data_IF_241066589991
#
_entry.id   IF_241066589991
#
_cell.length_a   1.000
_cell.length_b   1.000
_cell.length_c   1.000
_cell.angle_alpha   90.00
_cell.angle_beta   90.00
_cell.angle_gamma   90.00
#
_symmetry.space_group_name_H-M   'P 1'
#
loop_
_entity.id
_entity.type
_entity.pdbx_description
1 polymer ?
#
# COMPACT_ATOMS: atom_id res chain seq x y z
N UNK A 1 -14.34 -4.76 6.36
CA UNK A 1 -15.02 -3.73 5.31
C UNK A 1 -13.80 -3.21 4.35
N UNK A 2 -13.84 -3.18 3.29
CA UNK A 2 -12.19 -3.07 2.54
C UNK A 2 -12.09 -1.68 2.54
N UNK A 3 -10.64 -1.68 3.06
CA UNK A 3 -10.18 0.44 3.28
C UNK A 3 -9.00 0.28 2.16
N UNK A 4 -9.10 0.74 1.83
CA UNK A 4 -7.71 1.66 0.71
C UNK A 4 -6.88 2.24 1.15
N UNK A 5 -5.49 1.61 1.43
CA UNK A 5 -4.71 1.72 2.52
C UNK A 5 -3.22 2.71 1.67
N UNK A 6 -3.25 2.27 0.23
CA UNK A 6 -2.53 3.21 -0.24
C UNK A 6 -2.38 2.92 -1.60
N UNK A 7 -0.97 3.01 -2.70
CA UNK A 7 -0.91 3.50 -4.07
C UNK A 7 0.78 2.83 -4.36
N UNK A 8 0.74 1.90 -5.44
CA UNK A 8 1.97 1.58 -5.74
C UNK A 8 2.14 2.52 -6.26
N UNK A 9 3.42 2.88 -6.16
CA UNK A 9 4.24 3.62 -7.45
C UNK A 9 4.96 3.23 -7.91
N UNK A 10 6.55 4.04 -8.33
CA UNK A 10 7.26 2.83 -9.35
C UNK A 10 8.31 2.10 -8.58
N UNK A 11 8.62 1.66 -9.47
CA UNK A 11 9.76 0.28 -8.77
C UNK A 11 10.93 1.30 -8.32
N UNK A 12 11.61 0.93 -7.41
CA UNK A 12 12.75 0.85 -6.14
C UNK A 12 13.86 0.17 -6.72
N UNK A 13 15.31 0.52 -7.39
CA UNK A 13 16.20 -0.60 -7.58
C UNK A 13 16.00 -1.04 -8.80
N UNK A 14 16.55 -2.50 -8.53
CA UNK A 14 16.36 -3.77 -8.95
C UNK A 14 15.75 -5.36 -8.52
N UNK A 15 15.85 -5.15 -7.53
CA UNK A 15 15.02 -6.29 -6.66
C UNK A 15 13.45 -6.29 -6.56
N UNK A 16 12.86 -5.87 -7.26
CA UNK A 16 11.42 -5.81 -7.19
C UNK A 16 10.61 -4.95 -6.05
N UNK A 17 11.53 -4.01 -5.04
CA UNK A 17 10.78 -3.19 -4.10
C UNK A 17 9.98 -2.32 -5.26
N UNK A 18 9.07 -1.77 -4.67
CA UNK A 18 7.60 -0.90 -5.31
C UNK A 18 7.89 0.42 -4.14
N UNK A 19 7.86 1.42 -4.30
CA UNK A 19 7.38 2.78 -3.33
C UNK A 19 6.12 2.91 -3.31
N UNK A 20 5.64 3.38 -2.24
CA UNK A 20 4.08 3.07 -1.91
C UNK A 20 3.95 4.89 -1.51
N UNK A 21 2.77 5.32 -1.80
CA UNK A 21 1.78 6.11 -1.34
C UNK A 21 1.10 5.85 -0.67
N UNK A 22 1.59 6.16 0.97
CA UNK A 22 0.53 5.76 2.30
C UNK A 22 -0.51 6.42 2.23
N UNK A 23 -1.59 6.02 2.90
CA UNK A 23 -3.43 6.38 2.84
C UNK A 23 -3.67 5.73 3.95
N UNK A 24 -2.92 5.76 5.05
CA UNK A 24 -3.56 5.40 6.07
C UNK A 24 -2.85 5.85 7.39
N UNK A 25 -3.33 5.77 8.34
CA UNK A 25 -2.64 6.36 9.98
C UNK A 25 -1.77 5.07 10.34
N UNK A 26 -1.94 3.58 9.80
CA UNK A 26 -1.53 3.00 10.62
C UNK A 26 -0.42 2.09 9.87
N UNK A 27 0.16 2.30 8.74
CA UNK A 27 1.12 1.58 8.08
C UNK A 27 2.29 0.65 8.56
N UNK A 28 2.71 0.58 9.47
CA UNK A 28 3.11 -0.47 9.65
C UNK A 28 2.06 -1.76 10.10
N UNK A 29 1.26 -1.48 10.90
CA UNK A 29 0.32 -2.41 11.10
C UNK A 29 -0.24 -3.29 9.87
N UNK A 30 -0.67 -2.41 8.81
CA UNK A 30 -1.05 -2.27 7.62
C UNK A 30 -0.38 -3.15 6.71
N UNK A 31 0.48 -2.92 6.70
CA UNK A 31 1.76 -2.90 5.61
C UNK A 31 3.09 -4.01 6.23
N UNK A 32 2.19 -4.68 7.49
CA UNK A 32 3.69 -6.04 8.24
C UNK A 32 3.75 -6.68 7.55
N UNK A 33 5.03 -7.81 7.17
CA UNK A 33 5.18 -8.79 6.31
C UNK A 33 4.51 -9.52 6.73
N UNK A 34 3.85 -10.57 5.95
CA UNK A 34 2.88 -11.71 5.60
C UNK A 34 1.36 -11.09 5.31
N UNK A 35 1.13 -9.22 5.70
CA UNK A 35 -0.22 -9.42 5.45
C UNK A 35 -0.60 -9.26 3.89
N UNK A 36 -1.59 -9.75 3.38
CA UNK A 36 -2.24 -9.56 2.34
C UNK A 36 -2.38 -7.99 1.82
N UNK A 37 -2.24 -7.78 0.85
CA UNK A 37 -2.93 -6.40 0.18
C UNK A 37 -3.77 -6.90 -0.89
N UNK A 38 -4.82 -6.42 -1.05
CA UNK A 38 -5.84 -6.38 -2.78
C UNK A 38 -5.75 -4.90 -3.48
N UNK A 39 -5.49 -5.85 -4.69
CA UNK A 39 -5.28 -4.36 -5.89
C UNK A 39 -6.71 -4.46 -6.49
N UNK A 40 -6.50 -3.51 -7.23
CA UNK A 40 -7.85 -2.65 -8.14
C UNK A 40 -8.36 -3.73 -9.04
N UNK A 41 -7.41 -4.29 -9.76
CA UNK A 41 -7.59 -5.37 -10.65
C UNK A 41 -7.94 -6.74 -9.73
N UNK A 42 -8.29 -6.92 -9.11
CA UNK A 42 -8.72 -8.13 -7.67
C UNK A 42 -6.92 -8.91 -7.72
N UNK A 43 -6.22 -8.60 -7.53
CA UNK A 43 -5.16 -9.57 -7.49
C UNK A 43 -4.49 -9.50 -5.87
N UNK A 44 -3.90 -10.50 -5.17
CA UNK A 44 -3.58 -10.57 -4.06
C UNK A 44 -2.50 -10.38 -3.91
N UNK A 45 -1.72 -9.28 -2.96
CA UNK A 45 -0.08 -9.63 -2.97
C UNK A 45 -0.13 -9.72 -1.74
N UNK A 46 0.80 -11.01 -1.09
CA UNK A 46 1.59 -10.98 0.01
C UNK A 46 2.87 -10.50 0.01
N UNK A 47 3.09 -9.66 1.32
CA UNK A 47 4.06 -8.78 1.75
C UNK A 47 5.31 -9.32 2.21
N UNK A 48 6.32 -9.25 1.97
CA UNK A 48 7.47 -10.17 2.03
C UNK A 48 8.68 -9.02 2.45
N UNK A 49 8.54 -7.75 2.65
CA UNK A 49 9.32 -6.84 2.74
C UNK A 49 8.54 -5.57 3.28
N UNK A 50 8.62 -4.79 4.21
CA UNK A 50 8.17 -3.41 4.60
C UNK A 50 9.56 -2.54 5.08
N UNK A 51 10.12 -1.81 4.53
CA UNK A 51 10.71 -0.55 4.59
C UNK A 51 10.45 0.68 4.59
N UNK A 52 11.24 1.11 5.66
CA UNK A 52 11.39 3.48 5.06
C UNK A 52 12.46 3.63 4.68
N UNK A 53 12.35 4.36 3.46
CA UNK A 53 14.01 4.54 2.72
C UNK A 53 13.76 6.50 2.55
N UNK A 54 14.10 7.53 3.08
CA UNK A 54 13.74 8.76 2.84
C UNK A 54 12.19 9.14 2.94
N UNK A 55 11.45 8.69 4.04
CA UNK A 55 10.47 8.85 4.06
C UNK A 55 9.65 8.01 3.01
N UNK A 56 9.99 7.37 2.20
CA UNK A 56 8.82 6.75 1.17
C UNK A 56 9.01 5.65 1.85
N UNK A 57 7.74 4.69 1.95
CA UNK A 57 7.51 3.67 2.14
C UNK A 57 8.25 2.45 1.20
N UNK A 58 9.06 1.40 1.08
CA UNK A 58 9.13 0.18 0.03
C UNK A 58 8.67 -1.31 0.25
N UNK A 59 7.50 -1.48 -0.44
CA UNK A 59 7.28 -2.60 0.26
C UNK A 59 7.96 -3.93 -1.08
N UNK A 60 7.96 -4.86 -0.86
CA UNK A 60 8.08 -6.06 -1.54
C UNK A 60 7.50 -6.98 -1.34
N UNK A 61 7.14 -7.72 -2.34
CA UNK A 61 5.55 -8.63 -2.73
C UNK A 61 6.10 -10.09 -2.98
N UNK A 62 5.41 -11.18 -2.60
CA UNK A 62 5.91 -12.72 -3.02
C UNK A 62 5.56 -12.69 -4.54
N UNK A 63 6.53 -13.28 -5.19
CA UNK A 63 6.56 -13.50 -6.57
C UNK A 63 6.99 -11.94 -7.45
N UNK A 64 7.18 -11.33 -6.82
CA UNK A 64 7.83 -9.46 -7.51
C UNK A 64 8.87 -9.77 -7.23
N UNK A 65 10.05 -10.00 -8.32
CA UNK A 65 11.75 -10.20 -8.03
C UNK A 65 12.24 -8.76 -8.93
N UNK A 66 11.45 -8.47 -9.51
CA UNK A 66 12.39 -7.89 -10.51
C UNK A 66 11.67 -6.11 -10.77
N UNK A 67 11.98 -5.43 -11.01
CA UNK A 67 11.65 -4.03 -12.17
C UNK A 67 10.41 -4.19 -12.70
N UNK A 68 10.67 -4.81 -13.69
CA UNK A 68 9.63 -4.92 -14.87
C UNK A 68 7.74 -5.39 -13.88
N UNK A 69 7.95 -6.63 -13.32
CA UNK A 69 7.12 -6.82 -12.60
C UNK A 69 6.05 -5.57 -11.82
N UNK A 70 7.38 -4.95 -10.58
CA UNK A 70 6.62 -3.86 -10.26
C UNK A 70 6.19 -2.72 -11.10
N UNK A 71 6.53 -2.94 -12.16
CA UNK A 71 6.36 -1.73 -13.31
C UNK A 71 4.38 -2.20 -13.61
N UNK A 72 4.30 -3.19 -14.19
CA UNK A 72 2.77 -3.68 -14.00
C UNK A 72 1.72 -3.69 -13.10
N UNK A 73 2.03 -3.02 -11.85
CA UNK A 73 1.44 -2.88 -10.35
C UNK A 73 1.49 -1.49 -10.35
N UNK A 74 1.78 -0.58 -11.26
CA UNK A 74 1.98 1.02 -10.89
C UNK A 74 0.88 1.70 -10.76
N UNK A 75 0.92 2.43 -10.03
CA UNK A 75 -0.57 3.43 -10.10
C UNK A 75 -1.77 2.94 -9.36
N UNK A 76 -1.82 0.79 -9.26
CA UNK A 76 -2.79 0.37 -8.75
C UNK A 76 -2.93 1.06 -6.70
N UNK A 77 -4.54 1.06 -6.79
CA UNK A 77 -4.59 1.66 -5.57
C UNK A 77 -4.65 -0.01 -4.69
N UNK A 78 -4.04 -0.29 -3.29
CA UNK A 78 -4.27 -1.32 -2.87
C UNK A 78 -5.31 -1.67 -1.47
N UNK A 79 -5.82 -2.57 -0.99
CA UNK A 79 -6.87 -2.17 -0.01
C UNK A 79 -6.77 -3.49 1.00
N UNK A 80 -7.09 -3.40 2.40
CA UNK A 80 -6.73 -4.39 2.76
C UNK A 80 -8.17 -4.35 4.04
N UNK A 81 -8.41 -5.65 4.23
CA UNK A 81 -9.92 -6.06 4.94
C UNK A 81 -9.31 -5.34 6.46
N UNK A 82 -10.34 -4.55 7.06
CA UNK A 82 -10.50 -3.79 8.28
C UNK A 82 -11.37 -4.60 9.46
N UNK A 83 -11.54 -4.85 10.52
CA UNK A 83 -12.64 -5.24 11.33
C UNK A 83 -12.75 -3.97 11.77
N UNK A 84 -14.22 -3.80 12.08
CA UNK A 84 -14.66 -2.38 12.33
C UNK A 84 -14.76 -1.86 13.88
N UNK A 85 -14.52 -3.22 14.42
CA UNK A 85 -13.69 -3.25 16.29
C UNK A 85 -12.86 -2.24 16.40
N UNK A 86 -11.92 -2.14 15.29
CA UNK A 86 -10.50 -1.23 15.39
C UNK A 86 -10.47 -0.54 14.82
N UNK A 87 -12.01 0.47 14.57
CA UNK A 87 -12.07 1.83 14.38
C UNK A 87 -12.47 2.07 14.96
N UNK A 88 -11.34 3.38 15.92
CA UNK A 88 -11.44 3.95 17.38
C UNK A 88 -12.71 5.20 16.55
N UNK A 89 -13.64 5.33 17.38
CA UNK A 89 -15.09 6.01 17.20
C UNK A 89 -13.90 8.05 17.00
N UNK A 90 -13.79 8.81 15.85
CA UNK A 90 -13.40 10.17 16.04
C UNK A 90 -12.02 10.53 15.03
N UNK A 91 -11.89 9.76 14.18
CA UNK A 91 -10.69 9.88 13.13
C UNK A 91 -11.96 10.72 11.64
N UNK A 92 -11.06 11.73 11.42
CA UNK A 92 -11.97 12.49 10.49
C UNK A 92 -10.42 11.40 9.64
N UNK A 93 -10.51 10.86 8.82
CA UNK A 93 -9.79 10.96 7.79
C UNK A 93 -9.94 11.99 6.50
N UNK A 94 -8.91 12.54 6.03
CA UNK A 94 -8.69 13.92 5.28
C UNK A 94 -9.32 13.55 3.81
N UNK A 95 -10.31 13.19 3.28
CA UNK A 95 -11.01 13.62 2.25
C UNK A 95 -11.31 14.74 1.80
N UNK A 96 -10.43 15.57 1.58
CA UNK A 96 -10.85 16.84 0.79
C UNK A 96 -9.67 17.14 0.78
N UNK A 97 -8.45 17.80 -0.06
CA UNK A 97 -8.43 18.77 -1.30
C UNK A 97 -8.20 18.24 -2.70
N UNK A 98 -9.37 18.22 -2.71
CA UNK A 98 -9.45 18.50 -4.39
C UNK A 98 -9.40 20.20 -4.51
N UNK A 99 -8.73 20.96 -4.41
CA UNK A 99 -8.81 22.83 -4.19
C UNK A 99 -9.37 23.49 -5.56
N UNK A 100 -10.08 24.29 -4.72
CA UNK A 100 -10.66 25.01 -5.70
C UNK A 100 -9.69 26.08 -6.44
N UNK A 101 -10.01 26.29 -7.66
CA UNK A 101 -9.90 27.10 -8.58
C UNK A 101 -11.02 27.57 -9.11
#
# INVERSE_FOLDING_TARGET
MQLVVGRIGRAHGVQGEATIEVRTDQPDQRFAVGSTVSTEDGRNLIITGNRWHNKILLLSFAGITDRDQVELLRDQLISTEVNTEDLQPGEYHFQQLIGCL
#
